data_IF_480729297980
#
_entry.id   IF_480729297980
#
_cell.length_a   1.000
_cell.length_b   1.000
_cell.length_c   1.000
_cell.angle_alpha   90.00
_cell.angle_beta   90.00
_cell.angle_gamma   90.00
#
_symmetry.space_group_name_H-M   'P 1'
#
loop_
_entity.id
_entity.type
_entity.pdbx_description
1 polymer ?
#
# COMPACT_ATOMS: atom_id res chain seq x y z
N UNK A 1 14.06 -5.94 4.37
CA UNK A 1 12.76 -5.31 3.94
C UNK A 1 12.36 -4.31 4.79
N UNK A 2 11.79 -3.24 4.41
CA UNK A 2 11.49 -2.06 5.28
C UNK A 2 10.32 -2.30 5.32
N UNK A 3 9.00 -2.69 5.90
CA UNK A 3 7.93 -2.89 6.14
C UNK A 3 7.40 -1.63 6.97
N UNK A 4 6.91 -0.45 5.79
CA UNK A 4 5.75 0.32 6.18
C UNK A 4 4.40 0.03 6.84
N UNK A 5 4.58 -0.84 8.09
CA UNK A 5 2.90 -1.04 8.18
C UNK A 5 2.68 0.31 9.04
N UNK A 6 1.57 0.89 8.86
CA UNK A 6 0.14 1.78 9.64
C UNK A 6 0.15 1.08 11.30
N UNK A 7 0.46 1.87 12.25
CA UNK A 7 0.34 1.30 13.60
C UNK A 7 -1.10 0.80 14.24
N UNK A 8 -1.87 0.88 13.33
CA UNK A 8 -3.20 0.24 13.52
C UNK A 8 -3.61 -0.71 12.54
N UNK A 9 -2.93 -1.38 11.88
CA UNK A 9 -3.03 -2.68 11.00
C UNK A 9 -3.23 -3.94 11.55
N UNK A 10 -3.96 -4.89 11.26
CA UNK A 10 -4.37 -5.72 11.78
C UNK A 10 -3.73 -7.08 11.33
N UNK A 11 -3.81 -6.77 9.92
CA UNK A 11 -3.33 -8.02 9.22
C UNK A 11 -1.60 -7.36 8.60
N UNK A 12 -0.82 -8.14 9.11
CA UNK A 12 1.12 -7.90 8.78
C UNK A 12 1.86 -8.98 7.89
N UNK A 13 2.44 -8.76 6.92
CA UNK A 13 3.09 -9.65 5.75
C UNK A 13 3.20 -11.64 6.78
N UNK A 14 3.50 -10.94 8.11
CA UNK A 14 3.61 -12.63 9.10
C UNK A 14 2.46 -13.41 8.98
N UNK A 15 1.33 -12.18 9.58
CA UNK A 15 -0.23 -13.26 9.33
C UNK A 15 -0.74 -13.47 8.49
N UNK A 16 -0.41 -12.34 6.74
CA UNK A 16 -0.86 -12.91 5.80
C UNK A 16 -0.14 -14.34 5.54
N UNK A 17 1.00 -14.43 5.48
CA UNK A 17 1.71 -15.87 4.99
C UNK A 17 1.15 -17.05 5.82
N UNK A 18 0.90 -16.68 7.03
CA UNK A 18 0.19 -17.64 7.99
C UNK A 18 -1.87 -18.02 7.53
N UNK A 19 -1.79 -16.79 6.94
CA UNK A 19 -3.54 -17.42 6.47
C UNK A 19 -3.23 -18.33 5.17
N UNK A 20 -2.48 -17.39 4.37
CA UNK A 20 -2.14 -18.04 3.33
C UNK A 20 -1.95 -20.02 2.90
N UNK A 21 -1.34 -19.68 3.96
CA UNK A 21 -0.40 -21.47 4.22
C UNK A 21 -1.06 -22.56 4.99
N UNK A 22 -2.34 -21.74 5.61
CA UNK A 22 -3.80 -22.74 7.03
C UNK A 22 -4.54 -23.30 5.68
N UNK A 23 -4.98 -24.85 5.51
CA UNK A 23 -5.84 -25.04 5.19
C UNK A 23 -7.07 -25.34 5.98
N UNK A 24 -7.18 -24.27 6.99
CA UNK A 24 -7.96 -24.64 8.03
C UNK A 24 -9.72 -23.36 7.39
N UNK A 25 -10.72 -24.14 7.90
CA UNK A 25 -12.00 -23.10 7.37
C UNK A 25 -11.80 -21.78 7.20
N UNK A 26 -12.18 -20.90 6.95
CA UNK A 26 -11.64 -19.25 7.14
C UNK A 26 -12.44 -18.67 7.80
N UNK A 27 -13.52 -18.94 8.58
CA UNK A 27 -14.61 -18.90 9.86
C UNK A 27 -13.64 -18.92 10.96
N UNK A 28 -12.42 -19.77 11.61
CA UNK A 28 -11.83 -20.32 12.29
C UNK A 28 -10.27 -19.48 11.92
N UNK A 29 -10.11 -19.32 11.14
CA UNK A 29 -8.78 -18.38 10.35
C UNK A 29 -9.23 -16.49 11.22
N UNK A 30 -10.53 -16.22 10.46
CA UNK A 30 -11.09 -15.07 10.93
C UNK A 30 -11.62 -15.10 12.08
N UNK A 31 -11.57 -15.75 13.26
CA UNK A 31 -12.29 -15.73 14.58
C UNK A 31 -10.30 -15.43 15.36
N UNK A 32 -9.12 -16.20 14.73
CA UNK A 32 -8.11 -16.50 15.12
C UNK A 32 -7.27 -15.05 15.06
N UNK A 33 -7.77 -14.38 13.71
CA UNK A 33 -6.77 -13.16 13.27
C UNK A 33 -7.79 -11.66 13.66
N UNK A 34 -8.65 -11.99 14.45
CA UNK A 34 -10.07 -10.84 14.46
C UNK A 34 -10.13 -9.76 12.72
N UNK A 35 -10.32 -11.04 12.04
CA UNK A 35 -10.47 -10.54 10.85
C UNK A 35 -11.89 -10.79 9.66
N UNK A 36 -12.19 -10.66 8.61
CA UNK A 36 -13.04 -11.16 7.99
C UNK A 36 -12.94 -12.14 7.19
N UNK A 37 -14.04 -13.25 7.21
CA UNK A 37 -13.37 -14.15 6.12
C UNK A 37 -13.24 -14.06 4.96
N UNK A 38 -13.47 -12.63 4.50
CA UNK A 38 -13.65 -12.13 3.61
C UNK A 38 -12.00 -11.51 3.11
N UNK A 39 -11.31 -10.99 3.94
CA UNK A 39 -10.19 -10.71 4.20
C UNK A 39 -9.25 -12.11 3.84
N UNK A 40 -9.86 -13.37 4.91
CA UNK A 40 -8.97 -14.60 4.92
C UNK A 40 -9.16 -15.26 3.26
N UNK A 41 -10.33 -15.06 2.41
CA UNK A 41 -10.40 -15.33 1.46
C UNK A 41 -9.17 -14.60 0.35
N UNK A 42 -9.22 -13.19 0.48
CA UNK A 42 -8.45 -12.30 -0.20
C UNK A 42 -6.87 -12.45 -0.13
N UNK A 43 -6.31 -13.00 1.02
CA UNK A 43 -4.96 -13.53 1.22
C UNK A 43 -4.80 -14.83 0.90
N UNK A 44 -5.66 -15.69 1.07
CA UNK A 44 -5.64 -16.64 0.46
C UNK A 44 -5.14 -16.94 -1.46
N UNK A 45 -6.03 -16.04 -1.90
CA UNK A 45 -6.01 -15.57 -3.49
C UNK A 45 -4.92 -14.61 -3.97
N UNK A 46 -4.53 -14.37 -2.86
CA UNK A 46 -2.94 -13.55 -3.67
C UNK A 46 -1.79 -14.10 -3.84
N UNK A 47 -0.99 -13.76 -4.55
CA UNK A 47 0.51 -14.46 -5.04
C UNK A 47 1.73 -14.17 -4.01
N UNK A 48 1.56 -13.19 -3.11
CA UNK A 48 2.21 -12.35 -2.44
C UNK A 48 1.86 -11.77 -1.31
N UNK A 49 2.09 -11.50 -0.08
CA UNK A 49 2.13 -10.93 1.49
C UNK A 49 2.61 -9.60 1.74
N UNK A 50 3.05 -8.92 0.51
CA UNK A 50 3.49 -7.66 0.26
C UNK A 50 2.39 -6.40 0.31
N UNK A 51 2.38 -5.30 0.05
CA UNK A 51 1.72 -4.12 -0.03
C UNK A 51 2.38 -3.69 -1.42
N UNK A 52 1.87 -3.74 -2.56
CA UNK A 52 2.33 -3.23 -3.97
C UNK A 52 2.08 -2.19 -4.24
N UNK A 53 3.28 -1.39 -4.60
CA UNK A 53 2.99 0.10 -4.65
C UNK A 53 2.31 0.69 -4.83
N UNK A 54 1.66 1.81 -4.09
CA UNK A 54 0.62 2.59 -4.21
C UNK A 54 0.55 3.45 -5.16
N UNK A 55 1.79 4.04 -5.27
CA UNK A 55 2.42 5.09 -6.82
C UNK A 55 2.29 4.54 -7.92
N UNK A 56 0.98 5.03 -8.69
CA UNK A 56 0.32 4.64 -10.02
C UNK A 56 1.53 4.62 -10.92
N UNK A 57 1.22 3.71 -12.08
CA UNK A 57 2.31 3.20 -12.78
C UNK A 57 2.35 4.13 -13.61
N UNK A 58 0.96 4.98 -14.01
CA UNK A 58 0.82 6.04 -15.10
C UNK A 58 0.58 7.24 -14.09
N UNK A 59 1.24 8.09 -13.82
CA UNK A 59 0.20 9.15 -13.93
C UNK A 59 -0.60 10.06 -14.86
N UNK A 60 -1.41 10.26 -14.26
CA UNK A 60 -2.14 11.02 -15.27
C UNK A 60 -2.11 12.51 -15.24
N UNK A 61 -0.97 13.24 -15.82
CA UNK A 61 -0.70 14.00 -16.11
C UNK A 61 -1.43 15.20 -16.84
N UNK A 62 -2.25 16.27 -16.51
CA UNK A 62 -2.62 16.90 -17.63
C UNK A 62 -1.90 17.98 -18.60
N UNK A 63 -0.26 18.07 -17.80
CA UNK A 63 0.41 19.14 -18.32
C UNK A 63 0.89 18.38 -19.65
N UNK A 64 1.31 19.51 -20.33
CA UNK A 64 2.22 19.21 -21.52
C UNK A 64 3.66 19.37 -20.78
N UNK A 65 4.47 18.93 -21.52
CA UNK A 65 6.14 18.31 -21.36
C UNK A 65 6.80 19.92 -20.82
N UNK A 66 6.04 20.95 -21.74
CA UNK A 66 7.08 22.59 -21.67
C UNK A 66 5.79 23.22 -19.88
N UNK A 67 4.77 22.72 -19.95
CA UNK A 67 4.06 23.27 -18.64
C UNK A 67 4.52 22.48 -17.48
N UNK A 68 4.81 20.94 -17.65
CA UNK A 68 5.62 20.15 -16.82
C UNK A 68 6.99 21.15 -16.51
N UNK A 69 7.95 21.67 -17.46
CA UNK A 69 9.05 22.13 -17.06
C UNK A 69 8.66 23.82 -16.47
N UNK A 70 7.81 23.98 -16.18
CA UNK A 70 7.76 25.73 -15.92
C UNK A 70 7.03 25.31 -14.18
N UNK A 71 6.16 24.28 -14.39
CA UNK A 71 5.99 24.15 -12.51
C UNK A 71 7.02 23.45 -11.98
N UNK A 72 7.63 22.45 -12.50
CA UNK A 72 9.18 22.05 -11.89
C UNK A 72 10.03 23.20 -11.19
N UNK A 73 10.08 24.40 -12.14
CA UNK A 73 10.92 25.30 -12.10
C UNK A 73 10.34 26.20 -11.05
N UNK A 74 9.34 26.46 -11.23
CA UNK A 74 8.20 27.29 -9.67
C UNK A 74 8.55 27.06 -8.57
N UNK A 75 8.26 25.37 -8.75
CA UNK A 75 8.50 24.53 -7.30
C UNK A 75 9.75 24.94 -6.82
N UNK A 76 10.93 24.79 -7.72
CA UNK A 76 12.61 24.78 -7.12
C UNK A 76 12.45 26.13 -6.51
N UNK A 77 12.19 26.98 -7.18
CA UNK A 77 12.29 28.77 -6.74
C UNK A 77 11.60 29.05 -5.88
N UNK A 78 10.31 28.51 -5.99
CA UNK A 78 9.23 28.80 -4.77
C UNK A 78 9.42 28.37 -3.26
N UNK A 79 10.29 27.29 -3.30
CA UNK A 79 10.47 25.77 -2.16
C UNK A 79 11.39 26.42 -0.64
N UNK A 80 12.19 27.97 -1.44
CA UNK A 80 12.90 28.52 -0.48
C UNK A 80 12.07 29.61 0.31
N UNK A 81 10.54 29.76 0.21
CA UNK A 81 9.97 30.68 0.83
C UNK A 81 9.00 30.44 1.96
N UNK A 82 9.45 29.29 2.53
CA UNK A 82 9.14 28.87 3.78
C UNK A 82 9.79 28.60 5.23
N UNK A 83 10.89 29.53 5.22
CA UNK A 83 11.56 29.57 6.16
C UNK A 83 11.53 31.60 6.82
N UNK A 84 10.55 31.38 7.60
CA UNK A 84 10.65 32.64 8.30
C UNK A 84 9.72 32.29 9.76
#
# INVERSE_FOLDING_TARGET
MLISLHKQATTTPKSRAAIQASNEPAWRVAERYGISEQTVWKWRGRDDVHDRSHTPHRLQTTLTPAQEAVAVALRKALLAGSSA
#
